data_IF_460192438570
#
_entry.id   IF_460192438570
#
_cell.length_a   1.000
_cell.length_b   1.000
_cell.length_c   1.000
_cell.angle_alpha   90.00
_cell.angle_beta   90.00
_cell.angle_gamma   90.00
#
_symmetry.space_group_name_H-M   'P 1'
#
loop_
_entity.id
_entity.type
_entity.pdbx_description
1 polymer ?
#
# COMPACT_ATOMS: atom_id res chain seq x y z
N UNK A 1 -31.09 -19.91 57.98
CA UNK A 1 -31.26 -20.34 56.66
C UNK A 1 -30.89 -19.65 55.56
N UNK A 2 -30.55 -20.10 54.88
CA UNK A 2 -29.23 -20.36 53.16
C UNK A 2 -30.39 -20.15 52.15
N UNK A 3 -30.36 -18.67 52.57
CA UNK A 3 -31.28 -18.27 50.97
C UNK A 3 -30.02 -18.85 49.87
N UNK A 4 -29.88 -19.28 48.92
CA UNK A 4 -29.32 -19.83 47.75
C UNK A 4 -29.55 -18.66 46.46
N UNK A 5 -28.62 -17.87 46.64
CA UNK A 5 -28.74 -17.59 45.22
C UNK A 5 -28.86 -18.23 43.86
N UNK A 6 -30.02 -17.97 43.29
CA UNK A 6 -30.36 -18.27 41.96
C UNK A 6 -29.63 -17.74 40.80
N UNK A 7 -28.83 -17.00 40.84
CA UNK A 7 -28.74 -16.20 40.31
C UNK A 7 -27.17 -17.23 39.43
N UNK A 8 -26.72 -18.56 39.56
CA UNK A 8 -25.70 -19.32 39.29
C UNK A 8 -25.88 -20.08 37.90
N UNK A 9 -26.62 -19.32 37.42
CA UNK A 9 -26.95 -19.68 35.57
C UNK A 9 -27.49 -18.40 34.82
N UNK A 10 -26.50 -17.40 34.66
CA UNK A 10 -26.31 -16.38 33.93
C UNK A 10 -26.74 -16.23 32.75
N UNK A 11 -27.84 -16.29 31.97
CA UNK A 11 -28.52 -16.49 31.07
C UNK A 11 -28.30 -15.26 30.49
N UNK A 12 -27.64 -14.95 28.91
CA UNK A 12 -27.50 -13.33 28.90
C UNK A 12 -28.43 -13.14 28.21
N UNK A 13 -29.56 -11.56 28.55
CA UNK A 13 -30.70 -11.81 28.13
C UNK A 13 -30.94 -10.75 27.04
N UNK A 14 -29.90 -10.31 26.39
CA UNK A 14 -29.59 -9.89 24.81
C UNK A 14 -30.31 -10.38 23.88
N UNK A 15 -31.04 -9.87 23.34
CA UNK A 15 -31.00 -10.23 21.85
C UNK A 15 -30.34 -10.58 20.90
N UNK A 16 -30.51 -11.64 20.11
CA UNK A 16 -29.49 -12.36 19.02
C UNK A 16 -28.65 -10.76 18.64
N UNK A 17 -29.82 -10.20 18.02
CA UNK A 17 -29.07 -8.86 17.41
C UNK A 17 -28.37 -7.85 18.31
N UNK A 18 -28.60 -8.32 19.56
CA UNK A 18 -27.87 -7.40 20.53
C UNK A 18 -26.73 -7.88 20.62
N UNK A 19 -26.51 -9.14 21.12
CA UNK A 19 -24.94 -10.00 20.95
C UNK A 19 -24.55 -9.96 19.69
N UNK A 20 -24.90 -10.22 18.52
CA UNK A 20 -24.40 -9.84 17.09
C UNK A 20 -23.68 -8.46 17.34
N UNK A 21 -24.38 -7.44 17.39
CA UNK A 21 -23.79 -6.10 17.74
C UNK A 21 -22.89 -6.18 18.78
N UNK A 22 -22.84 -6.13 19.98
CA UNK A 22 -21.79 -6.24 20.67
C UNK A 22 -20.49 -6.96 20.69
N UNK A 23 -20.49 -8.37 20.18
CA UNK A 23 -19.32 -8.94 19.24
C UNK A 23 -18.64 -8.08 18.46
N UNK A 24 -19.54 -7.60 17.43
CA UNK A 24 -19.39 -6.59 16.04
C UNK A 24 -18.25 -5.06 16.78
N UNK A 25 -18.97 -4.61 17.91
CA UNK A 25 -18.28 -3.57 18.39
C UNK A 25 -16.95 -4.14 19.21
N UNK A 26 -17.02 -5.29 19.73
CA UNK A 26 -15.70 -5.66 20.32
C UNK A 26 -14.43 -6.53 19.44
N UNK A 27 -14.82 -6.57 18.57
CA UNK A 27 -14.06 -6.99 17.26
C UNK A 27 -13.52 -5.80 16.61
N UNK A 28 -14.51 -4.78 16.18
CA UNK A 28 -14.06 -4.03 15.73
C UNK A 28 -12.96 -2.89 16.98
N UNK A 29 -13.46 -3.04 18.32
CA UNK A 29 -12.39 -2.80 19.09
C UNK A 29 -10.99 -2.95 19.53
N UNK A 30 -11.36 -4.28 19.22
CA UNK A 30 -9.94 -5.41 18.94
C UNK A 30 -8.95 -4.71 17.64
N UNK A 31 -10.13 -4.83 16.64
CA UNK A 31 -8.89 -4.61 15.19
C UNK A 31 -8.46 -3.18 15.49
N UNK A 32 -8.75 -2.31 16.31
CA UNK A 32 -8.48 -0.84 16.50
C UNK A 32 -6.69 -1.28 17.34
N UNK A 33 -7.74 -1.54 18.76
CA UNK A 33 -5.88 -1.80 19.72
C UNK A 33 -4.83 -2.86 19.01
N UNK A 34 -5.19 -3.84 18.24
CA UNK A 34 -4.05 -4.16 17.28
C UNK A 34 -3.77 -4.49 15.83
N UNK A 35 -3.77 -3.70 15.14
CA UNK A 35 -4.28 -3.65 13.96
C UNK A 35 -2.92 -4.72 13.20
N UNK A 36 -3.08 -5.06 12.20
CA UNK A 36 -2.42 -6.14 11.44
C UNK A 36 -2.46 -5.51 9.93
N UNK A 37 -1.69 -5.36 9.36
CA UNK A 37 -1.61 -4.84 7.82
C UNK A 37 -1.40 -5.69 6.92
N UNK A 38 -1.92 -5.69 5.46
CA UNK A 38 -1.76 -6.45 4.45
C UNK A 38 -0.35 -6.94 4.55
N UNK A 39 0.75 -5.84 4.44
CA UNK A 39 1.92 -5.92 4.05
C UNK A 39 2.47 -6.90 5.63
N UNK A 40 2.15 -6.20 6.79
CA UNK A 40 2.13 -7.18 8.24
C UNK A 40 2.52 -8.63 7.77
N UNK A 41 0.81 -8.97 7.43
CA UNK A 41 0.34 -10.43 7.56
C UNK A 41 1.31 -11.01 6.60
N UNK A 42 1.60 -10.60 5.31
CA UNK A 42 2.22 -11.33 4.68
C UNK A 42 3.90 -11.50 4.72
N UNK A 43 4.22 -10.89 5.46
CA UNK A 43 5.69 -10.42 6.23
C UNK A 43 5.75 -11.80 6.97
N UNK A 44 4.76 -12.24 7.27
CA UNK A 44 4.71 -12.90 8.77
C UNK A 44 4.25 -14.33 8.68
N UNK A 45 4.25 -14.33 7.13
CA UNK A 45 3.63 -15.83 6.09
C UNK A 45 5.02 -16.39 5.77
N UNK A 46 4.89 -17.67 6.02
CA UNK A 46 6.21 -18.68 6.03
C UNK A 46 6.26 -18.93 4.41
N UNK A 47 6.89 -18.27 3.72
CA UNK A 47 6.89 -18.99 2.18
C UNK A 47 7.91 -19.45 1.86
N UNK A 48 6.59 -21.07 0.97
CA UNK A 48 8.21 -21.99 0.23
C UNK A 48 9.39 -21.33 -0.75
N UNK A 49 10.43 -22.38 -0.53
CA UNK A 49 11.50 -21.67 -1.38
C UNK A 49 10.99 -20.91 -3.05
N UNK A 50 11.16 -19.67 -2.94
CA UNK A 50 10.88 -19.08 -4.41
C UNK A 50 9.25 -18.42 -4.29
N UNK A 51 8.67 -18.63 -2.97
CA UNK A 51 7.65 -18.29 -3.02
C UNK A 51 6.48 -18.40 -3.48
N UNK A 52 5.02 -18.77 -2.60
CA UNK A 52 3.90 -19.14 -3.15
C UNK A 52 3.55 -18.54 -4.88
N UNK A 53 3.51 -17.33 -5.09
CA UNK A 53 3.51 -16.75 -6.17
C UNK A 53 5.09 -16.50 -6.50
N UNK A 54 5.45 -17.25 -7.76
CA UNK A 54 7.05 -16.93 -8.13
C UNK A 54 7.09 -15.97 -8.94
N UNK A 55 8.05 -15.02 -8.96
CA UNK A 55 8.03 -14.14 -9.97
C UNK A 55 8.79 -14.61 -11.24
N UNK A 56 9.16 -15.50 -11.67
CA UNK A 56 8.92 -16.02 -12.89
C UNK A 56 7.63 -16.22 -13.56
N UNK A 57 6.78 -16.07 -12.79
CA UNK A 57 5.37 -16.10 -13.60
C UNK A 57 4.85 -15.33 -14.34
N UNK A 58 5.41 -14.15 -13.68
CA UNK A 58 5.20 -12.58 -14.11
C UNK A 58 5.98 -12.26 -15.32
N UNK A 59 5.73 -11.88 -16.81
CA UNK A 59 5.91 -11.61 -17.78
C UNK A 59 6.89 -10.41 -17.52
N UNK A 60 7.96 -10.35 -18.10
CA UNK A 60 8.89 -8.96 -17.97
C UNK A 60 9.04 -7.90 -18.94
N UNK A 61 8.39 -6.77 -18.68
CA UNK A 61 8.73 -5.45 -19.48
C UNK A 61 9.53 -4.30 -19.26
N UNK A 62 10.18 -4.59 -20.17
CA UNK A 62 10.90 -2.57 -19.91
C UNK A 62 10.33 -1.92 -20.70
N UNK A 63 10.36 -0.51 -20.35
CA UNK A 63 10.19 0.56 -20.82
C UNK A 63 10.98 1.06 -22.03
N UNK A 64 12.25 0.72 -21.75
CA UNK A 64 13.60 1.35 -22.62
C UNK A 64 13.69 2.50 -22.84
N UNK A 65 13.79 3.59 -21.47
CA UNK A 65 14.14 4.78 -21.23
C UNK A 65 15.59 5.20 -21.51
N UNK A 66 15.48 5.98 -22.59
CA UNK A 66 17.10 6.55 -22.93
C UNK A 66 18.03 7.16 -22.06
N UNK A 67 17.42 7.99 -20.76
CA UNK A 67 17.66 8.53 -20.01
C UNK A 67 18.26 7.56 -18.61
N UNK A 68 19.51 7.48 -18.57
CA UNK A 68 20.14 6.69 -17.43
C UNK A 68 20.09 7.19 -16.60
N UNK A 69 19.62 6.70 -14.75
CA UNK A 69 19.90 7.27 -14.00
C UNK A 69 21.59 7.44 -13.47
N UNK A 70 22.02 7.96 -12.62
CA UNK A 70 22.96 8.51 -11.85
C UNK A 70 23.45 6.95 -11.19
N UNK A 71 24.13 6.07 -11.51
CA UNK A 71 24.17 4.55 -10.57
C UNK A 71 25.35 4.76 -9.79
N UNK A 72 26.46 6.21 -9.85
CA UNK A 72 27.62 5.67 -8.80
C UNK A 72 27.50 6.78 -8.03
N UNK A 73 26.23 7.07 -7.95
CA UNK A 73 26.40 7.90 -7.07
C UNK A 73 24.98 7.92 -5.65
N UNK A 74 25.44 7.69 -4.41
CA UNK A 74 24.22 6.58 -3.90
C UNK A 74 23.59 8.42 -3.16
N UNK A 75 22.11 7.82 -3.78
CA UNK A 75 21.29 9.28 -4.04
C UNK A 75 21.49 9.54 -2.49
N UNK A 76 21.57 10.85 -2.29
CA UNK A 76 21.64 12.15 -0.72
C UNK A 76 19.98 11.68 0.31
N UNK A 77 19.39 11.30 -0.69
CA UNK A 77 18.23 11.13 0.55
C UNK A 77 17.94 9.00 0.44
N UNK A 78 17.14 9.23 2.09
CA UNK A 78 17.22 7.62 2.21
C UNK A 78 16.23 7.06 1.05
N UNK A 79 16.19 5.57 1.09
CA UNK A 79 15.52 4.93 -0.24
C UNK A 79 14.31 4.88 0.09
N UNK A 80 13.50 5.37 1.29
CA UNK A 80 11.76 5.41 1.70
C UNK A 80 11.72 7.10 1.54
N UNK A 81 12.37 7.28 1.70
CA UNK A 81 12.17 9.20 1.13
C UNK A 81 11.95 9.38 -0.26
N UNK A 82 13.05 8.21 -1.35
CA UNK A 82 13.19 8.25 -2.92
C UNK A 82 11.84 7.68 -2.90
N UNK A 83 11.36 6.41 -2.55
CA UNK A 83 10.02 5.79 -2.66
C UNK A 83 9.05 6.87 -2.87
N UNK A 84 8.87 7.28 -1.81
CA UNK A 84 7.90 8.26 -1.28
C UNK A 84 7.72 9.65 -1.86
N UNK A 85 8.54 9.79 -2.72
CA UNK A 85 8.69 11.22 -3.75
C UNK A 85 8.39 10.77 -5.35
N UNK A 86 8.99 9.86 -5.31
CA UNK A 86 8.62 9.31 -6.75
C UNK A 86 7.19 8.98 -6.66
N UNK A 87 6.47 8.00 -6.09
CA UNK A 87 5.12 7.65 -5.77
C UNK A 87 4.15 8.88 -5.75
N UNK A 88 4.27 9.91 -4.72
CA UNK A 88 3.28 11.10 -4.37
C UNK A 88 3.58 12.17 -5.35
N UNK A 89 4.68 12.24 -6.16
CA UNK A 89 5.31 13.34 -7.41
C UNK A 89 4.43 12.75 -8.92
N UNK A 90 4.67 11.15 -8.58
CA UNK A 90 3.93 10.87 -9.76
C UNK A 90 2.16 11.37 -9.54
N UNK A 91 1.42 11.24 -8.54
CA UNK A 91 -0.05 11.26 -8.35
C UNK A 91 -0.37 12.69 -8.92
N UNK A 92 0.76 13.70 -8.06
CA UNK A 92 0.44 15.15 -8.06
C UNK A 92 0.31 15.41 -9.66
N UNK A 93 1.47 15.28 -10.34
CA UNK A 93 1.70 15.04 -12.00
C UNK A 93 0.95 14.00 -12.99
N UNK A 94 -0.07 12.93 -12.22
CA UNK A 94 -1.10 13.20 -13.37
C UNK A 94 -2.30 12.79 -12.31
N UNK A 95 -2.81 14.53 -12.06
CA UNK A 95 -3.96 15.01 -11.67
C UNK A 95 -4.72 14.86 -10.50
N UNK A 96 -3.73 14.30 -9.49
CA UNK A 96 -4.07 14.86 -7.98
C UNK A 96 -3.56 16.60 -7.56
N UNK A 97 -4.38 17.38 -6.82
CA UNK A 97 -3.73 18.33 -6.57
C UNK A 97 -2.61 18.04 -5.14
N UNK A 98 -1.66 19.08 -5.51
CA UNK A 98 -0.79 18.54 -4.91
C UNK A 98 -0.79 18.35 -3.50
N UNK A 99 -1.41 19.03 -2.62
CA UNK A 99 -2.25 19.02 -1.07
C UNK A 99 -2.91 17.80 -1.34
N UNK A 100 -3.27 17.43 -2.14
CA UNK A 100 -3.98 16.23 -1.59
C UNK A 100 -3.14 14.64 -1.77
N UNK A 101 -2.23 14.83 -2.85
CA UNK A 101 -1.19 14.13 -2.91
C UNK A 101 0.19 13.79 -1.69
N UNK A 102 0.34 15.11 -1.16
CA UNK A 102 0.89 15.03 0.20
C UNK A 102 0.18 15.20 1.43
N UNK A 103 -1.16 14.84 1.92
CA UNK A 103 -1.84 14.43 2.81
C UNK A 103 -1.70 13.47 3.65
N UNK A 104 -1.06 12.93 3.84
CA UNK A 104 -0.22 12.12 4.60
C UNK A 104 1.30 12.85 5.56
N UNK A 105 1.84 13.57 4.61
CA UNK A 105 3.03 14.09 5.70
C UNK A 105 2.45 15.58 5.94
N UNK A 106 1.58 16.16 5.19
CA UNK A 106 0.58 17.04 6.20
C UNK A 106 0.08 16.75 7.40
N UNK A 107 -0.22 15.44 7.86
CA UNK A 107 -0.87 14.75 8.73
C UNK A 107 0.20 14.81 9.51
N UNK A 108 1.31 13.86 9.33
CA UNK A 108 2.17 13.70 10.44
C UNK A 108 2.86 14.92 10.59
N UNK A 109 3.03 15.77 10.07
CA UNK A 109 3.21 17.27 10.38
C UNK A 109 2.85 17.68 11.31
N UNK A 110 1.21 17.97 11.61
CA UNK A 110 0.54 18.43 12.28
C UNK A 110 0.70 17.35 13.69
N UNK A 111 0.78 16.02 13.95
CA UNK A 111 0.93 15.77 14.97
C UNK A 111 2.07 15.97 15.40
N UNK A 112 3.05 16.30 14.86
CA UNK A 112 4.46 16.76 15.57
C UNK A 112 4.40 17.85 15.71
N UNK A 113 3.21 18.39 15.75
CA UNK A 113 3.54 20.30 15.89
C UNK A 113 4.38 21.25 14.80
N UNK A 114 4.55 20.64 13.98
CA UNK A 114 5.22 21.20 12.80
C UNK A 114 4.38 21.59 11.32
N UNK A 115 3.29 21.72 11.47
CA UNK A 115 2.10 22.04 10.58
C UNK A 115 2.62 23.34 9.99
N UNK A 116 2.96 24.26 10.38
CA UNK A 116 3.49 25.73 9.48
C UNK A 116 4.15 25.66 9.01
N UNK A 117 5.54 24.34 9.12
CA UNK A 117 6.56 24.74 7.94
C UNK A 117 6.03 23.40 7.33
N UNK A 118 5.88 22.21 6.97
CA UNK A 118 4.83 21.73 6.48
C UNK A 118 3.72 22.26 5.14
N UNK A 119 3.25 23.24 5.74
CA UNK A 119 2.41 24.14 4.74
C UNK A 119 3.11 25.42 4.22
N UNK A 120 4.35 25.55 4.16
CA UNK A 120 5.57 26.39 3.08
C UNK A 120 5.95 25.44 2.38
N UNK A 121 6.66 24.32 2.59
CA UNK A 121 7.18 23.60 2.35
C UNK A 121 6.38 22.76 1.00
N UNK A 122 5.13 22.31 1.50
CA UNK A 122 4.04 21.85 0.37
C UNK A 122 3.89 23.06 -0.58
N UNK A 123 3.81 24.76 -0.29
CA UNK A 123 3.52 25.47 -1.21
C UNK A 123 4.71 25.76 -2.33
N UNK A 124 6.11 25.28 -1.75
CA UNK A 124 7.22 25.21 -2.58
C UNK A 124 7.13 24.18 -3.55
N UNK A 125 6.01 23.18 -3.82
CA UNK A 125 5.95 21.66 -4.52
C UNK A 125 5.47 22.40 -5.98
N UNK A 126 6.43 22.48 -6.87
CA UNK A 126 5.59 23.40 -8.19
C UNK A 126 6.32 22.74 -9.29
N UNK A 127 6.77 21.08 -9.42
CA UNK A 127 6.75 20.21 -10.57
C UNK A 127 8.70 20.00 -10.22
N UNK A 128 9.25 19.72 -11.36
CA UNK A 128 10.32 19.69 -11.07
C UNK A 128 11.70 20.40 -10.70
N UNK A 129 11.69 21.47 -10.18
CA UNK A 129 12.89 22.41 -9.72
C UNK A 129 13.39 21.70 -8.89
N UNK A 130 14.99 21.90 -9.06
CA UNK A 130 15.55 21.73 -7.63
C UNK A 130 15.20 21.88 -6.10
N UNK A 131 14.38 23.08 -5.87
CA UNK A 131 13.83 23.38 -4.98
C UNK A 131 12.49 23.12 -4.60
N UNK A 132 11.57 22.49 -5.32
CA UNK A 132 10.47 21.68 -5.97
C UNK A 132 10.50 20.30 -4.99
N UNK A 133 11.39 19.82 -5.67
CA UNK A 133 12.27 18.45 -5.07
C UNK A 133 13.08 18.42 -3.78
N UNK A 134 13.48 19.78 -3.45
CA UNK A 134 14.06 19.56 -2.11
C UNK A 134 12.99 19.55 -0.89
N UNK A 135 11.74 20.83 -1.23
CA UNK A 135 10.86 20.67 -0.25
C UNK A 135 9.90 19.92 -0.51
N UNK A 136 9.45 18.74 -1.63
CA UNK A 136 8.86 17.97 -1.36
C UNK A 136 9.57 16.41 -0.21
N UNK A 137 10.76 16.21 -0.92
CA UNK A 137 11.99 15.08 0.39
C UNK A 137 11.87 15.82 1.42
N UNK A 138 11.78 16.97 1.73
CA UNK A 138 11.94 17.59 3.30
C UNK A 138 10.24 17.26 4.06
N UNK A 139 9.19 17.54 3.08
CA UNK A 139 8.01 17.24 3.65
C UNK A 139 7.77 15.71 4.07
N UNK A 140 8.23 14.88 3.11
CA UNK A 140 8.51 13.21 3.11
C UNK A 140 8.49 12.70 4.54
N UNK A 141 9.50 13.60 5.28
CA UNK A 141 9.97 12.75 6.31
C UNK A 141 8.85 12.93 7.45
N UNK A 142 7.88 13.77 6.97
CA UNK A 142 7.05 13.58 7.96
C UNK A 142 5.95 12.80 8.10
N UNK A 143 5.93 11.56 6.92
CA UNK A 143 5.09 10.80 6.39
C UNK A 143 5.27 9.62 7.48
N UNK A 144 6.40 9.14 8.17
CA UNK A 144 7.03 8.08 9.76
C UNK A 144 6.20 8.66 10.51
N UNK A 145 5.74 9.70 10.83
CA UNK A 145 4.94 10.65 12.02
C UNK A 145 3.48 10.16 11.85
N UNK A 146 2.97 10.21 10.28
CA UNK A 146 1.76 9.55 10.45
C UNK A 146 1.23 8.11 10.13
N UNK A 147 2.39 7.65 9.46
CA UNK A 147 2.23 5.94 9.72
C UNK A 147 2.81 4.75 10.81
N UNK A 148 3.53 5.81 11.73
CA UNK A 148 3.63 4.86 12.79
C UNK A 148 3.70 5.61 13.93
N UNK A 149 3.65 7.03 14.10
CA UNK A 149 2.66 8.09 15.21
C UNK A 149 3.78 8.63 15.55
N UNK A 150 3.23 9.52 16.36
CA UNK A 150 4.57 11.41 16.65
C UNK A 150 5.81 10.58 17.69
N UNK A 151 5.46 9.54 18.67
CA UNK A 151 6.24 9.42 19.43
C UNK A 151 7.97 9.21 19.16
N UNK A 152 7.89 8.32 18.12
CA UNK A 152 9.30 8.13 17.79
C UNK A 152 9.90 8.56 16.29
N UNK A 153 9.03 9.27 16.15
CA UNK A 153 9.56 10.47 15.05
C UNK A 153 10.76 11.20 15.55
N UNK A 154 11.44 11.31 15.00
CA UNK A 154 12.78 12.49 14.49
C UNK A 154 12.92 13.08 13.38
N UNK A 155 12.95 14.20 13.28
CA UNK A 155 13.12 14.83 11.65
C UNK A 155 14.58 14.49 11.21
N UNK A 156 14.94 14.06 10.30
CA UNK A 156 15.87 13.40 9.47
C UNK A 156 16.46 15.09 8.61
N UNK A 157 17.75 15.09 8.78
CA UNK A 157 18.46 16.17 7.75
C UNK A 157 18.24 15.56 6.16
N UNK A 158 17.71 16.06 5.84
CA UNK A 158 17.45 16.08 3.84
C UNK A 158 18.17 17.09 3.52
N UNK A 159 19.13 16.57 2.88
CA UNK A 159 20.14 17.01 1.36
C UNK A 159 19.56 16.79 0.34
N UNK A 160 19.37 17.23 -0.48
CA UNK A 160 19.10 16.69 -1.81
C UNK A 160 20.26 17.30 -3.39
N UNK A 161 21.13 16.70 -3.29
CA UNK A 161 21.66 16.95 -4.40
C UNK A 161 21.47 16.76 -5.68
N UNK A 162 22.17 17.39 -6.81
CA UNK A 162 21.88 17.43 -8.14
C UNK A 162 21.91 15.84 -8.87
N UNK A 163 22.70 15.38 -8.73
CA UNK A 163 22.29 13.59 -9.07
C UNK A 163 21.03 13.08 -8.05
N UNK A 164 20.75 13.11 -7.33
CA UNK A 164 19.26 12.90 -6.25
C UNK A 164 18.37 13.64 -7.36
N UNK A 165 18.63 15.16 -7.47
CA UNK A 165 16.98 15.78 -7.78
C UNK A 165 16.98 14.91 -9.83
N UNK A 166 17.82 14.54 -10.14
CA UNK A 166 17.86 14.21 -11.31
C UNK A 166 17.11 13.02 -11.03
N UNK A 167 17.73 12.02 -10.63
CA UNK A 167 17.21 10.02 -10.18
C UNK A 167 15.91 10.01 -10.05
N UNK A 168 15.62 11.27 -8.82
CA UNK A 168 14.23 11.49 -8.85
C UNK A 168 13.28 12.23 -9.79
N UNK A 169 13.40 12.83 -10.40
CA UNK A 169 13.17 13.55 -11.13
C UNK A 169 12.19 12.69 -12.56
N UNK A 170 13.94 11.39 -13.32
CA UNK A 170 13.30 10.70 -14.34
C UNK A 170 12.72 9.66 -13.92
N UNK A 171 12.79 8.75 -12.53
CA UNK A 171 11.89 7.67 -11.99
C UNK A 171 10.31 8.15 -12.04
N UNK A 172 10.41 9.51 -11.84
CA UNK A 172 9.00 10.20 -11.60
C UNK A 172 8.27 10.23 -13.17
N UNK A 173 9.27 10.63 -14.40
CA UNK A 173 9.21 10.75 -15.99
C UNK A 173 8.86 9.47 -16.26
N UNK A 174 9.83 8.63 -15.96
CA UNK A 174 9.16 7.07 -16.20
C UNK A 174 8.26 6.60 -15.79
N UNK A 175 7.32 6.94 -14.72
CA UNK A 175 5.97 6.80 -13.94
C UNK A 175 4.86 7.21 -14.80
N UNK A 176 5.48 8.32 -15.63
CA UNK A 176 4.39 9.14 -16.51
C UNK A 176 4.30 8.32 -17.69
N UNK A 177 5.59 8.08 -18.67
CA UNK A 177 5.32 6.79 -19.26
C UNK A 177 4.59 6.01 -19.42
N UNK A 178 5.05 5.59 -18.18
CA UNK A 178 4.53 3.85 -17.65
C UNK A 178 2.93 4.15 -17.65
N UNK A 179 2.27 5.48 -17.34
CA UNK A 179 0.60 5.54 -17.00
C UNK A 179 0.31 5.63 -18.60
N UNK A 180 0.96 6.48 -19.22
CA UNK A 180 0.90 6.71 -21.00
C UNK A 180 0.39 4.97 -21.47
N UNK A 181 1.16 4.14 -21.38
CA UNK A 181 1.41 2.88 -21.80
C UNK A 181 0.08 2.14 -20.84
N UNK A 182 -0.12 2.41 -19.65
CA UNK A 182 -0.61 1.43 -18.83
C UNK A 182 -2.10 1.81 -17.97
N UNK A 183 -1.92 2.81 -18.35
CA UNK A 183 -2.91 3.92 -17.75
C UNK A 183 -4.50 3.91 -18.53
N UNK A 184 -5.55 4.82 -18.28
CA UNK A 184 -5.39 5.76 -17.36
C UNK A 184 -5.72 5.05 -15.80
N UNK A 185 -4.94 5.46 -15.15
CA UNK A 185 -5.45 5.49 -13.60
C UNK A 185 -6.86 5.52 -13.41
N UNK A 186 -7.71 4.66 -12.77
CA UNK A 186 -9.40 4.67 -12.86
C UNK A 186 -9.61 5.20 -11.17
N UNK A 187 -8.58 4.35 -10.00
CA UNK A 187 -8.64 4.58 -8.77
C UNK A 187 -7.05 4.68 -7.81
N UNK A 188 -6.73 5.19 -7.09
CA UNK A 188 -5.68 5.50 -6.63
C UNK A 188 -6.18 5.61 -4.95
N UNK A 189 -4.78 5.34 -4.01
CA UNK A 189 -5.25 5.11 -2.78
C UNK A 189 -6.02 3.75 -2.40
N UNK A 190 -6.56 2.52 -3.28
CA UNK A 190 -7.51 2.01 -3.26
C UNK A 190 -7.66 1.02 -1.87
N UNK A 191 -8.78 0.55 -1.46
CA UNK A 191 -8.84 0.29 -0.37
C UNK A 191 -9.54 -1.21 -0.36
N UNK A 192 -9.72 -2.08 0.61
CA UNK A 192 -10.71 -2.97 0.76
C UNK A 192 -11.71 -3.28 1.98
N UNK A 193 -12.47 -1.86 2.16
CA UNK A 193 -13.64 -2.11 3.23
C UNK A 193 -14.44 -3.46 2.79
N UNK A 194 -14.84 -3.94 3.32
CA UNK A 194 -15.88 -5.07 3.64
C UNK A 194 -14.66 -6.51 3.18
N UNK A 195 -13.22 -6.55 2.82
CA UNK A 195 -12.70 -7.62 2.53
C UNK A 195 -11.62 -7.34 3.62
N UNK A 196 -12.05 -6.65 4.68
CA UNK A 196 -10.68 -6.86 5.96
C UNK A 196 -11.66 -8.08 6.61
N UNK A 197 -10.39 -8.30 7.71
CA UNK A 197 -11.14 -9.93 8.34
C UNK A 197 -10.26 -9.40 10.04
N UNK A 198 -10.38 -10.25 10.75
CA UNK A 198 -9.23 -10.22 12.36
C UNK A 198 -8.26 -10.81 11.91
N UNK A 199 -7.61 -10.75 10.67
CA UNK A 199 -5.76 -11.15 10.39
C UNK A 199 -5.61 -10.64 9.60
N UNK A 200 -6.30 -9.82 9.17
CA UNK A 200 -5.85 -8.49 8.13
C UNK A 200 -6.88 -7.30 8.58
N UNK A 201 -6.87 -6.04 9.29
CA UNK A 201 -7.30 -5.15 9.42
C UNK A 201 -7.04 -3.98 9.01
N UNK A 202 -5.94 -3.93 8.11
CA UNK A 202 -5.96 -2.29 7.29
C UNK A 202 -4.62 -2.91 6.22
N UNK A 203 -4.69 -1.77 5.17
CA UNK A 203 -3.53 -1.87 3.90
C UNK A 203 -4.82 -1.15 2.92
N UNK A 204 -4.06 -0.91 2.45
CA UNK A 204 -3.99 0.08 1.05
C UNK A 204 -3.10 -0.09 -0.29
N UNK A 205 -3.63 0.24 -1.52
CA UNK A 205 -3.03 -0.44 -2.91
C UNK A 205 -2.54 0.81 -3.76
N UNK A 206 -1.32 0.63 -4.46
CA UNK A 206 -1.00 2.26 -4.87
C UNK A 206 -2.21 2.99 -5.78
N UNK A 207 -2.60 1.99 -7.45
CA UNK A 207 -3.63 2.49 -7.74
C UNK A 207 -3.86 0.95 -8.99
N UNK A 208 -5.03 1.24 -9.61
CA UNK A 208 -5.95 0.53 -10.49
C UNK A 208 -5.87 1.14 -11.79
N UNK A 209 -5.06 0.23 -12.67
CA UNK A 209 -6.17 0.90 -14.43
C UNK A 209 -7.34 -0.18 -14.08
N UNK A 210 -7.93 0.36 -15.62
CA UNK A 210 -8.91 -0.09 -16.08
C UNK A 210 -9.21 -2.33 -15.81
N UNK A 211 -8.28 -2.60 -16.12
CA UNK A 211 -8.05 -4.03 -15.91
C UNK A 211 -6.84 -4.65 -15.45
N UNK A 212 -5.92 -3.82 -14.51
CA UNK A 212 -5.03 -3.82 -13.73
C UNK A 212 -4.91 -4.08 -12.54
N UNK A 213 -4.68 -4.31 -11.32
CA UNK A 213 -4.02 -3.82 -10.07
C UNK A 213 -2.51 -3.67 -10.21
N UNK A 214 -2.06 -2.95 -9.71
CA UNK A 214 -0.47 -2.14 -9.62
C UNK A 214 -0.23 -1.99 -8.17
N UNK A 215 0.88 -2.25 -8.06
CA UNK A 215 2.22 -1.96 -6.93
C UNK A 215 3.00 -1.57 -7.42
N UNK A 216 3.54 -0.03 -6.63
CA UNK A 216 4.49 0.33 -6.79
C UNK A 216 6.10 0.66 -6.52
N UNK A 217 7.09 0.14 -6.89
CA UNK A 217 8.25 -0.28 -6.46
C UNK A 217 9.64 0.16 -6.68
N UNK A 218 10.10 1.41 -5.80
CA UNK A 218 11.32 1.87 -6.10
C UNK A 218 12.33 1.58 -5.25
N UNK A 219 13.22 0.08 -6.48
CA UNK A 219 13.78 -0.53 -5.52
C UNK A 219 15.27 -0.43 -6.57
N UNK A 220 16.07 -1.14 -6.50
CA UNK A 220 17.27 -1.29 -6.99
C UNK A 220 17.55 -3.03 -7.43
N UNK A 221 16.62 -3.72 -6.94
CA UNK A 221 16.66 -5.16 -7.27
C UNK A 221 14.67 -5.43 -7.98
N UNK A 222 14.51 -6.28 -8.49
CA UNK A 222 13.49 -6.58 -9.25
C UNK A 222 12.43 -7.12 -8.22
N UNK A 223 11.51 -7.87 -8.12
CA UNK A 223 10.36 -7.74 -7.50
C UNK A 223 10.73 -9.08 -6.70
N UNK A 224 9.79 -9.51 -5.38
CA UNK A 224 10.38 -10.33 -4.89
C UNK A 224 8.98 -11.42 -4.51
N UNK A 225 9.28 -12.65 -3.69
CA UNK A 225 7.86 -13.20 -3.03
C UNK A 225 7.46 -12.78 -2.39
N UNK A 226 7.99 -11.90 -1.70
CA UNK A 226 7.08 -10.99 -0.68
C UNK A 226 5.66 -9.95 -1.81
N UNK A 227 6.49 -9.31 -2.55
CA UNK A 227 5.71 -8.29 -3.18
C UNK A 227 4.62 -8.98 -3.97
N UNK A 228 4.45 -10.10 -4.45
CA UNK A 228 4.03 -11.20 -5.26
C UNK A 228 3.02 -11.54 -4.75
N UNK A 229 3.36 -11.86 -3.44
CA UNK A 229 2.15 -12.65 -2.76
C UNK A 229 1.36 -10.87 -1.97
N UNK A 230 1.84 -9.97 -1.81
CA UNK A 230 1.38 -8.79 -1.42
C UNK A 230 0.11 -8.36 -2.54
N UNK A 231 0.67 -8.23 -3.81
CA UNK A 231 -0.27 -7.77 -5.21
C UNK A 231 -1.12 -8.89 -5.30
N UNK A 232 -1.06 -10.51 -4.84
CA UNK A 232 -1.91 -11.20 -4.38
C UNK A 232 -2.85 -11.58 -3.85
N UNK A 233 -2.46 -11.24 -2.56
CA UNK A 233 -3.76 -10.89 -1.15
C UNK A 233 -4.57 -9.63 -1.69
N UNK A 234 -3.80 -8.88 -2.46
CA UNK A 234 -4.73 -7.42 -2.44
C UNK A 234 -5.63 -7.30 -3.65
N UNK A 235 -5.75 -8.66 -4.37
CA UNK A 235 -6.44 -8.73 -4.99
C UNK A 235 -7.78 -9.41 -5.14
N UNK A 236 -7.06 -10.39 -3.90
CA UNK A 236 -8.46 -11.21 -3.43
C UNK A 236 -9.10 -10.50 -2.23
N UNK A 237 -8.47 -9.70 -1.40
CA UNK A 237 -9.20 -8.42 -0.16
C UNK A 237 -10.01 -7.69 -1.34
N UNK A 238 -9.72 -7.58 -2.71
CA UNK A 238 -10.54 -6.75 -3.68
C UNK A 238 -11.81 -7.25 -4.01
N UNK A 239 -11.78 -8.81 -4.67
CA UNK A 239 -12.57 -9.22 -5.30
C UNK A 239 -13.96 -9.60 -3.95
N UNK A 240 -13.12 -9.30 -2.44
CA UNK A 240 -14.46 -9.96 -1.15
C UNK A 240 -14.53 -8.44 -0.47
N UNK A 241 -14.29 -7.02 -1.14
CA UNK A 241 -14.42 -6.16 -0.84
C UNK A 241 -16.20 -5.64 -1.37
N UNK A 242 -16.16 -4.73 -0.84
CA UNK A 242 -17.60 -4.04 -1.60
C UNK A 242 -17.75 -3.28 -2.79
N UNK A 243 -16.19 -3.43 -3.20
CA UNK A 243 -15.59 -2.67 -4.82
C UNK A 243 -15.84 -3.56 -5.79
N UNK A 244 -17.01 -2.55 -6.29
CA UNK A 244 -17.08 -4.45 -7.79
C UNK A 244 -15.84 -3.80 -8.66
N UNK A 245 -15.45 -2.44 -9.01
CA UNK A 245 -13.64 -2.27 -9.63
C UNK A 245 -13.33 -3.36 -9.76
N UNK A 246 -12.84 -4.39 -8.34
CA UNK A 246 -12.14 -5.47 -8.25
C UNK A 246 -12.24 -6.49 -9.44
N UNK A 247 -13.68 -7.29 -9.55
CA UNK A 247 -14.12 -7.39 -10.52
C UNK A 247 -13.63 -7.40 -12.46
N UNK A 248 -13.32 -6.56 -12.30
CA UNK A 248 -12.65 -5.73 -13.65
C UNK A 248 -10.96 -6.43 -14.09
N UNK A 249 -10.38 -6.83 -12.56
CA UNK A 249 -8.98 -6.96 -12.41
C UNK A 249 -8.52 -8.41 -13.52
N UNK A 250 -7.76 -7.81 -14.73
CA UNK A 250 -7.58 -8.85 -15.15
C UNK A 250 -5.97 -9.39 -15.01
N UNK A 251 -5.17 -8.84 -14.43
CA UNK A 251 -3.94 -8.69 -14.24
C UNK A 251 -3.54 -8.03 -13.11
N UNK A 252 -2.63 -8.70 -12.37
CA UNK A 252 -1.41 -8.58 -11.50
C UNK A 252 -0.23 -7.67 -12.04
N UNK A 253 0.27 -6.38 -11.56
CA UNK A 253 1.29 -5.59 -12.21
C UNK A 253 1.79 -4.84 -11.14
N UNK A 254 3.13 -5.18 -11.16
CA UNK A 254 4.25 -4.70 -9.89
C UNK A 254 5.62 -3.77 -11.00
N UNK A 255 5.14 -2.46 -10.65
CA UNK A 255 5.79 -1.56 -11.57
C UNK A 255 6.94 -0.84 -10.69
N UNK A 256 8.51 -0.68 -11.45
CA UNK A 256 9.33 -0.13 -10.86
C UNK A 256 10.02 0.69 -12.01
N UNK A 257 9.80 2.22 -11.68
CA UNK A 257 10.62 3.44 -12.20
C UNK A 257 12.09 2.87 -11.81
N UNK A 258 12.59 2.96 -11.13
CA UNK A 258 13.98 2.36 -11.16
C UNK A 258 14.82 2.12 -11.93
N UNK A 259 14.29 0.53 -12.21
CA UNK A 259 14.43 -0.79 -13.04
C UNK A 259 13.82 -0.22 -14.42
N UNK A 260 12.96 0.88 -14.79
CA UNK A 260 12.36 0.85 -15.77
C UNK A 260 11.60 -0.09 -16.36
N UNK A 261 10.72 -0.91 -15.25
CA UNK A 261 10.42 -2.17 -15.89
C UNK A 261 9.19 -2.69 -15.18
N UNK A 262 8.27 -3.31 -15.64
CA UNK A 262 6.87 -3.91 -15.61
C UNK A 262 7.01 -4.66 -15.34
N UNK A 263 6.20 -5.87 -14.31
CA UNK A 263 6.03 -7.39 -14.23
C UNK A 263 4.52 -7.76 -13.99
N UNK A 264 4.12 -8.65 -15.19
CA UNK A 264 2.51 -8.49 -15.19
C UNK A 264 2.37 -9.90 -15.22
N UNK A 265 0.90 -10.75 -14.27
CA UNK A 265 0.47 -11.65 -14.73
C UNK A 265 -0.75 -11.62 -15.00
N UNK A 266 -1.16 -12.31 -15.72
CA UNK A 266 -2.70 -12.76 -15.53
C UNK A 266 -2.87 -13.37 -14.58
N UNK A 267 -4.46 -12.93 -14.18
CA UNK A 267 -5.20 -13.95 -13.13
C UNK A 267 -5.71 -15.16 -13.39
N UNK A 268 -5.60 -15.00 -14.12
CA UNK A 268 -6.12 -16.81 -14.81
C UNK A 268 -4.68 -17.67 -14.40
N UNK A 269 -3.70 -17.40 -14.45
CA UNK A 269 -2.67 -17.83 -14.53
C UNK A 269 -2.28 -18.77 -13.02
N UNK A 270 -2.97 -17.95 -11.95
CA UNK A 270 -3.46 -18.16 -10.73
C UNK A 270 -4.07 -19.39 -10.65
N UNK A 271 -3.58 -20.33 -10.00
CA UNK A 271 -4.54 -21.62 -9.62
C UNK A 271 -5.20 -21.20 -8.53
N UNK A 272 -6.50 -21.62 -8.62
CA UNK A 272 -7.68 -22.15 -7.60
C UNK A 272 -7.34 -22.42 -6.32
N UNK A 273 -6.08 -23.70 -5.82
CA UNK A 273 -5.63 -24.21 -4.97
C UNK A 273 -4.75 -22.70 -4.17
N UNK A 274 -4.31 -22.37 -4.94
CA UNK A 274 -2.96 -20.76 -4.34
C UNK A 274 -4.18 -19.80 -4.23
N UNK A 275 -5.31 -19.83 -4.87
CA UNK A 275 -6.43 -18.70 -4.21
C UNK A 275 -7.31 -18.87 -3.00
N UNK A 276 -7.33 -20.16 -3.09
CA UNK A 276 -8.08 -20.48 -1.83
C UNK A 276 -7.13 -20.75 -0.68
N UNK A 277 -5.76 -20.78 -0.70
CA UNK A 277 -5.31 -20.69 0.18
C UNK A 277 -4.59 -19.39 0.97
N UNK A 278 -4.50 -18.44 -0.21
CA UNK A 278 -4.97 -17.02 0.47
C UNK A 278 -5.78 -16.80 0.82
N UNK A 279 -6.81 -16.98 0.49
CA UNK A 279 -7.92 -16.92 1.42
C UNK A 279 -8.27 -17.13 2.31
N UNK A 280 -8.70 -18.35 2.50
CA UNK A 280 -8.60 -19.23 4.32
C UNK A 280 -7.51 -18.68 4.89
N UNK A 281 -6.19 -18.94 4.38
CA UNK A 281 -4.78 -18.79 5.63
C UNK A 281 -4.43 -17.71 6.07
N UNK A 282 -3.94 -16.87 4.38
CA UNK A 282 -3.49 -15.45 4.49
C UNK A 282 -4.54 -14.35 5.32
N UNK A 283 -5.57 -14.48 4.52
CA UNK A 283 -6.62 -13.44 5.08
C UNK A 283 -7.35 -14.08 6.00
N UNK A 284 -8.03 -15.18 5.98
CA UNK A 284 -8.96 -15.97 6.95
C UNK A 284 -10.39 -15.65 6.49
N UNK A 285 -10.72 -16.04 5.79
CA UNK A 285 -12.37 -15.96 4.63
C UNK A 285 -12.45 -17.10 5.05
N UNK A 286 -13.86 -17.79 5.48
CA UNK A 286 -14.56 -19.22 5.38
C UNK A 286 -14.36 -19.96 4.01
N UNK A 287 -13.79 -20.99 4.51
CA UNK A 287 -13.40 -22.16 3.36
C UNK A 287 -14.70 -22.09 2.56
N UNK A 288 -14.74 -22.81 1.45
CA UNK A 288 -15.94 -22.88 0.72
C UNK A 288 -15.50 -24.20 0.83
N UNK A 289 -16.34 -24.90 2.20
CA UNK A 289 -17.05 -25.99 2.45
C UNK A 289 -18.13 -26.32 1.34
N UNK A 290 -18.11 -27.07 0.55
CA UNK A 290 -18.80 -26.90 -0.85
C UNK A 290 -20.20 -27.82 -0.42
N UNK A 291 -20.70 -26.24 -0.68
CA UNK A 291 -22.46 -26.17 -1.38
C UNK A 291 -22.54 -25.42 -2.75
N UNK A 292 -22.33 -26.90 -3.54
CA UNK A 292 -23.06 -27.13 -4.79
C UNK A 292 -24.15 -28.09 -3.93
#
# INVERSE_FOLDING_TARGET
MIYRDADAYGFDLRSAEEMMEAERRETDLRRRLHPMSVVARVHAWHQPPGGLLPVSLFSRRVMDDPMPLHDRVAETVPADIAGLYVDYMTRAMTGSDVRDAFRIPLTGARLVGDGARAERLVSMVDGFSGGSIRAACMLLDYDRASRHGPGGWRPRRIDVDGPTCWNLSRMVARSLAFLDEYGPVVWRDFRFDGGYTDLITSGDGDFLTCDTLWDFKVSKRPPTPMGTLQVLTYWRMGLHSRYPVYRSIRRLGLWNPRLDTAWLLDVERIGDGLRGLVDERIIGYPGSDGRD
#
